data_IF_813000209930
#
_entry.id   IF_813000209930
#
_cell.length_a   1.000
_cell.length_b   1.000
_cell.length_c   1.000
_cell.angle_alpha   90.00
_cell.angle_beta   90.00
_cell.angle_gamma   90.00
#
_symmetry.space_group_name_H-M   'P 1'
#
loop_
_entity.id
_entity.type
_entity.pdbx_description
1 polymer ?
#
# COMPACT_ATOMS: atom_id res chain seq x y z
N UNK A 1 -0.90 -12.52 10.02
CA UNK A 1 -1.98 -12.31 9.55
C UNK A 1 -3.17 -12.19 9.61
N UNK A 2 -4.13 -11.43 9.43
CA UNK A 2 -5.71 -11.20 9.90
C UNK A 2 -6.58 -12.19 9.63
N UNK A 3 -7.25 -12.16 10.48
CA UNK A 3 -8.30 -13.87 9.61
C UNK A 3 -9.18 -12.90 8.51
N UNK A 4 -9.05 -11.51 8.28
CA UNK A 4 -9.37 -10.84 6.53
C UNK A 4 -8.77 -11.22 5.70
N UNK A 5 -7.53 -11.26 5.90
CA UNK A 5 -6.40 -11.59 4.59
C UNK A 5 -6.65 -12.74 4.09
N UNK A 6 -6.69 -13.90 4.91
CA UNK A 6 -6.82 -15.72 4.84
C UNK A 6 -8.22 -15.46 3.96
N UNK A 7 -9.41 -14.70 4.22
CA UNK A 7 -10.85 -14.91 3.73
C UNK A 7 -11.10 -14.64 2.50
N UNK A 8 -9.82 -13.35 2.27
CA UNK A 8 -9.69 -12.20 1.03
C UNK A 8 -9.10 -13.91 -0.35
N UNK A 9 -7.66 -14.46 0.55
CA UNK A 9 -7.51 -15.23 -0.22
C UNK A 9 -8.16 -16.64 -0.41
N UNK A 10 -9.23 -17.23 0.45
CA UNK A 10 -9.96 -18.19 0.39
C UNK A 10 -10.91 -18.13 -0.88
N UNK A 11 -11.61 -16.85 -0.83
CA UNK A 11 -12.63 -16.51 -1.31
C UNK A 11 -11.77 -16.54 -2.99
N UNK A 12 -10.99 -15.53 -3.07
CA UNK A 12 -10.31 -15.68 -4.50
C UNK A 12 -10.16 -16.99 -4.80
N UNK A 13 -9.70 -18.41 -4.49
CA UNK A 13 -9.23 -19.55 -4.87
C UNK A 13 -10.79 -20.31 -5.28
N UNK A 14 -11.92 -20.19 -4.78
CA UNK A 14 -12.92 -20.99 -4.63
C UNK A 14 -13.34 -20.02 -6.23
N UNK A 15 -13.13 -18.87 -6.26
CA UNK A 15 -13.80 -18.38 -7.56
C UNK A 15 -12.96 -18.38 -9.03
N UNK A 16 -11.63 -18.76 -8.47
CA UNK A 16 -10.90 -19.29 -9.18
C UNK A 16 -10.85 -20.72 -9.93
N UNK A 17 -11.27 -21.88 -8.72
CA UNK A 17 -11.86 -23.00 -8.74
C UNK A 17 -13.07 -23.24 -9.66
N UNK A 18 -13.80 -22.50 -9.29
CA UNK A 18 -15.21 -22.69 -9.66
C UNK A 18 -15.42 -22.07 -11.51
N UNK A 19 -14.56 -21.17 -11.86
CA UNK A 19 -13.95 -20.36 -13.28
C UNK A 19 -13.13 -21.65 -14.21
N UNK A 20 -12.32 -22.32 -13.64
CA UNK A 20 -11.81 -23.31 -14.22
C UNK A 20 -12.53 -24.43 -14.17
N UNK A 21 -13.78 -24.68 -13.43
CA UNK A 21 -14.66 -26.27 -13.55
C UNK A 21 -15.66 -25.69 -15.07
N UNK A 22 -15.91 -24.37 -14.86
CA UNK A 22 -17.21 -23.68 -15.67
C UNK A 22 -16.46 -23.98 -17.22
N UNK A 23 -15.58 -23.30 -17.04
CA UNK A 23 -14.01 -23.34 -18.74
C UNK A 23 -14.05 -24.97 -19.31
N UNK A 24 -14.15 -25.77 -18.30
CA UNK A 24 -14.25 -27.19 -19.55
C UNK A 24 -15.44 -27.65 -19.25
N UNK A 25 -16.53 -27.13 -19.21
CA UNK A 25 -18.23 -27.70 -19.54
C UNK A 25 -18.56 -26.80 -21.05
N UNK A 26 -18.12 -25.77 -21.19
CA UNK A 26 -18.51 -24.69 -22.10
C UNK A 26 -17.73 -25.30 -23.72
N UNK A 27 -18.93 -25.47 -24.66
CA UNK A 27 -19.52 -25.42 -26.39
C UNK A 27 -18.69 -24.20 -26.67
N UNK A 28 -17.52 -24.31 -27.56
CA UNK A 28 -17.62 -23.21 -28.62
C UNK A 28 -17.12 -21.77 -28.58
N UNK A 29 -17.87 -20.78 -27.32
CA UNK A 29 -17.51 -19.54 -26.81
C UNK A 29 -17.28 -19.00 -25.60
N UNK A 30 -16.71 -19.65 -24.64
CA UNK A 30 -16.44 -19.29 -23.24
C UNK A 30 -15.41 -18.51 -22.83
N UNK A 31 -15.17 -17.29 -22.93
CA UNK A 31 -14.51 -16.21 -22.43
C UNK A 31 -14.95 -15.89 -21.10
N UNK A 32 -13.59 -16.09 -20.42
CA UNK A 32 -13.22 -15.86 -18.95
C UNK A 32 -12.15 -14.55 -18.59
N UNK A 33 -12.91 -13.71 -17.68
CA UNK A 33 -12.71 -12.91 -17.22
C UNK A 33 -12.68 -12.85 -15.69
N UNK A 34 -11.71 -13.09 -15.27
CA UNK A 34 -12.18 -13.31 -13.97
C UNK A 34 -12.35 -11.79 -12.45
N UNK A 35 -13.56 -11.84 -12.03
CA UNK A 35 -14.53 -12.95 -11.75
C UNK A 35 -15.93 -13.01 -12.80
N UNK A 36 -15.71 -12.99 -14.00
CA UNK A 36 -17.13 -12.81 -14.77
C UNK A 36 -16.90 -14.09 -16.08
N UNK A 37 -18.05 -14.45 -16.32
CA UNK A 37 -18.14 -15.51 -17.55
C UNK A 37 -19.33 -15.30 -18.10
N UNK A 38 -18.50 -15.61 -19.29
CA UNK A 38 -19.60 -15.08 -20.68
C UNK A 38 -19.90 -16.08 -21.48
N UNK A 39 -21.33 -16.37 -21.77
CA UNK A 39 -21.69 -17.84 -22.30
C UNK A 39 -22.42 -17.12 -23.77
N UNK A 40 -22.14 -17.91 -25.14
CA UNK A 40 -23.03 -17.21 -26.11
C UNK A 40 -22.59 -16.08 -27.23
N UNK A 41 -23.24 -15.94 -28.07
CA UNK A 41 -22.91 -15.09 -29.55
C UNK A 41 -22.66 -13.73 -29.15
N UNK A 42 -23.28 -13.62 -28.16
CA UNK A 42 -22.83 -11.87 -27.29
C UNK A 42 -22.14 -11.61 -26.33
N UNK A 43 -21.28 -12.79 -26.23
CA UNK A 43 -19.95 -12.78 -24.72
C UNK A 43 -19.32 -11.86 -25.03
N UNK A 44 -18.81 -11.41 -26.64
CA UNK A 44 -17.70 -10.61 -26.91
C UNK A 44 -18.45 -8.86 -26.59
N UNK A 45 -19.62 -8.37 -26.58
CA UNK A 45 -20.23 -7.47 -26.40
C UNK A 45 -19.99 -6.99 -24.58
N UNK A 46 -20.84 -8.15 -24.08
CA UNK A 46 -20.82 -8.07 -22.85
C UNK A 46 -19.74 -7.73 -21.73
N UNK A 47 -18.46 -8.85 -22.39
CA UNK A 47 -16.71 -8.60 -22.20
C UNK A 47 -17.03 -7.23 -22.44
N UNK A 48 -16.90 -6.25 -23.64
CA UNK A 48 -16.14 -4.85 -23.62
C UNK A 48 -17.43 -4.13 -22.36
N UNK A 49 -18.28 -4.37 -22.34
CA UNK A 49 -19.36 -3.59 -21.44
C UNK A 49 -18.96 -3.79 -19.97
N UNK A 50 -18.40 -4.98 -19.44
CA UNK A 50 -18.04 -5.06 -18.37
C UNK A 50 -16.63 -4.94 -18.12
N UNK A 51 -15.88 -5.01 -18.62
CA UNK A 51 -14.36 -3.59 -19.01
C UNK A 51 -14.55 -2.56 -18.67
N UNK A 52 -15.59 -1.89 -19.11
CA UNK A 52 -15.68 -0.41 -19.63
C UNK A 52 -16.93 -0.24 -18.03
N UNK A 53 -17.41 -1.11 -17.17
CA UNK A 53 -17.66 -0.85 -16.40
C UNK A 53 -17.12 -0.97 -14.95
N UNK A 54 -15.86 -2.01 -15.01
CA UNK A 54 -14.81 -1.99 -14.07
C UNK A 54 -13.92 -0.84 -13.94
N UNK A 55 -13.83 -0.44 -15.46
CA UNK A 55 -12.78 0.65 -15.53
C UNK A 55 -13.57 1.80 -14.84
N UNK A 56 -14.52 2.12 -14.89
CA UNK A 56 -15.51 3.33 -14.24
C UNK A 56 -15.45 2.92 -12.88
N UNK A 57 -15.78 1.82 -12.61
CA UNK A 57 -15.70 1.49 -11.47
C UNK A 57 -14.28 1.62 -10.11
N UNK A 58 -13.26 1.26 -10.95
CA UNK A 58 -11.67 1.32 -10.73
C UNK A 58 -11.70 3.19 -10.74
N UNK A 59 -11.95 3.63 -12.14
CA UNK A 59 -11.85 5.14 -11.82
C UNK A 59 -12.63 6.15 -10.81
N UNK A 60 -14.37 5.69 -10.28
CA UNK A 60 -14.90 6.30 -9.28
C UNK A 60 -14.22 5.75 -8.46
N UNK A 61 -13.59 4.93 -7.73
CA UNK A 61 -13.10 3.80 -6.42
C UNK A 61 -11.62 4.82 -6.46
N UNK A 62 -11.30 4.73 -7.52
CA UNK A 62 -9.69 6.11 -7.07
C UNK A 62 -9.67 7.28 -6.81
N UNK A 63 -10.63 7.93 -7.65
CA UNK A 63 -11.22 9.11 -7.27
C UNK A 63 -11.41 9.38 -5.83
N UNK A 64 -12.93 8.80 -5.54
CA UNK A 64 -13.24 8.78 -4.61
C UNK A 64 -11.84 8.14 -2.98
N UNK A 65 -11.37 7.32 -3.31
CA UNK A 65 -10.03 7.17 -2.26
C UNK A 65 -8.72 7.28 -2.39
N UNK A 66 -8.62 8.75 -3.11
CA UNK A 66 -7.35 9.38 -3.60
C UNK A 66 -6.46 9.64 -1.84
N UNK A 67 -7.34 9.76 -0.72
CA UNK A 67 -7.09 10.01 0.74
C UNK A 67 -5.88 9.11 1.37
N UNK A 68 -5.77 7.87 0.77
CA UNK A 68 -5.13 6.32 1.10
C UNK A 68 -3.80 6.50 0.84
N UNK A 69 -3.48 6.47 -0.31
CA UNK A 69 -2.29 7.12 -1.01
C UNK A 69 -1.09 8.43 -0.21
N UNK A 70 -1.58 8.77 0.83
CA UNK A 70 -1.02 10.33 1.25
C UNK A 70 -0.81 10.19 2.31
N UNK A 71 -1.18 8.87 3.30
CA UNK A 71 -0.97 8.82 4.39
C UNK A 71 -0.35 7.49 4.59
N UNK A 72 1.36 7.38 3.86
CA UNK A 72 2.21 7.45 4.93
C UNK A 72 2.48 7.84 6.06
N UNK A 73 1.41 7.62 7.13
CA UNK A 73 1.65 8.31 8.78
C UNK A 73 2.92 8.61 8.75
N UNK A 74 3.51 9.31 8.31
CA UNK A 74 4.39 9.75 9.72
C UNK A 74 3.65 9.77 11.34
N UNK A 75 4.10 8.75 11.66
CA UNK A 75 3.61 8.68 13.42
C UNK A 75 3.85 10.00 13.60
N UNK A 76 3.10 10.58 14.72
CA UNK A 76 3.02 11.69 15.00
C UNK A 76 4.02 11.65 16.30
N UNK A 77 5.45 11.33 15.64
CA UNK A 77 6.50 11.70 16.08
C UNK A 77 6.16 12.37 17.48
N UNK A 78 6.48 11.85 18.61
CA UNK A 78 6.26 12.56 19.93
C UNK A 78 7.18 13.65 19.55
N UNK A 79 7.03 14.51 19.55
CA UNK A 79 8.23 15.71 20.54
C UNK A 79 8.94 15.08 21.26
N UNK A 80 9.97 14.66 21.00
CA UNK A 80 10.95 14.33 21.99
C UNK A 80 11.81 15.43 22.33
N UNK A 81 11.92 16.41 23.12
CA UNK A 81 12.73 17.15 23.52
C UNK A 81 14.04 16.73 24.26
N UNK A 82 14.77 17.39 22.94
CA UNK A 82 16.23 16.38 23.95
C UNK A 82 16.48 18.03 25.14
N UNK A 83 16.95 16.98 26.00
CA UNK A 83 17.82 18.20 27.29
C UNK A 83 19.02 18.55 26.66
N UNK A 84 18.96 19.93 26.71
CA UNK A 84 20.53 20.40 26.27
C UNK A 84 21.46 20.86 27.44
N UNK A 85 22.38 20.49 27.92
CA UNK A 85 22.92 20.94 28.79
C UNK A 85 24.89 21.21 28.41
N UNK A 86 25.07 21.18 27.43
CA UNK A 86 26.52 21.31 26.61
C UNK A 86 26.42 22.63 25.42
N UNK A 87 27.48 23.20 24.89
CA UNK A 87 27.41 23.62 23.90
C UNK A 87 28.79 23.35 23.03
N UNK A 88 28.61 22.93 21.66
CA UNK A 88 29.96 22.55 21.12
C UNK A 88 31.23 23.69 20.99
N UNK A 89 32.02 23.49 21.45
CA UNK A 89 33.49 24.59 21.53
C UNK A 89 34.04 24.71 20.15
N UNK A 90 33.46 24.18 19.12
CA UNK A 90 33.87 24.61 17.56
C UNK A 90 33.11 25.27 16.79
N UNK A 91 31.43 25.08 16.91
CA UNK A 91 30.53 26.24 15.91
C UNK A 91 29.68 26.59 17.17
N UNK A 92 30.02 26.51 18.69
CA UNK A 92 28.82 27.41 19.48
C UNK A 92 27.40 26.50 19.78
N UNK A 93 27.06 25.61 19.06
CA UNK A 93 26.02 25.08 18.82
C UNK A 93 25.41 24.15 20.40
N UNK A 94 24.09 24.03 20.34
CA UNK A 94 23.78 23.68 21.78
C UNK A 94 23.92 21.87 21.24
N UNK A 95 24.11 21.53 22.53
CA UNK A 95 24.73 19.80 22.33
C UNK A 95 23.46 19.34 23.25
N UNK A 96 22.23 17.98 22.78
CA UNK A 96 21.53 16.83 23.83
C UNK A 96 23.04 16.33 24.92
N UNK A 97 21.98 16.16 26.27
CA UNK A 97 23.19 15.37 27.50
C UNK A 97 23.50 14.20 26.92
N UNK A 98 23.35 13.33 25.55
CA UNK A 98 24.06 12.16 25.40
C UNK A 98 24.60 12.16 23.68
N UNK A 99 24.16 13.42 23.44
CA UNK A 99 25.75 13.45 21.85
C UNK A 99 26.91 13.33 22.61
N UNK A 100 27.48 12.11 21.59
CA UNK A 100 28.96 11.96 20.80
C UNK A 100 29.18 12.39 20.16
N UNK A 101 28.83 13.02 18.86
CA UNK A 101 29.03 14.18 17.77
C UNK A 101 28.12 15.51 17.82
N UNK A 102 28.80 16.57 17.08
CA UNK A 102 27.75 17.93 17.12
C UNK A 102 26.92 17.25 15.68
N UNK A 103 25.67 17.27 16.19
CA UNK A 103 24.89 17.51 14.70
C UNK A 103 24.81 18.58 13.89
N UNK A 104 25.53 19.77 14.28
CA UNK A 104 25.90 20.88 12.99
C UNK A 104 27.08 21.04 12.58
N UNK A 105 28.23 20.35 13.05
CA UNK A 105 29.83 21.03 12.60
C UNK A 105 30.65 19.37 12.28
N UNK A 106 29.54 18.54 13.04
CA UNK A 106 30.17 17.15 12.74
C UNK A 106 31.54 16.35 13.61
N UNK A 107 32.07 17.31 14.46
CA UNK A 107 33.34 17.14 15.59
C UNK A 107 32.77 16.39 16.91
N UNK A 108 33.59 15.77 17.35
CA UNK A 108 33.60 14.70 18.51
C UNK A 108 33.48 15.28 19.49
N UNK A 109 32.53 15.28 20.29
CA UNK A 109 32.08 15.82 22.11
C UNK A 109 32.93 14.96 22.87
N UNK A 110 33.58 13.74 22.59
CA UNK A 110 34.36 13.41 23.46
C UNK A 110 35.57 13.55 23.79
N UNK A 111 35.89 14.51 23.62
CA UNK A 111 37.49 15.10 24.31
C UNK A 111 37.31 15.92 25.24
N UNK A 112 36.24 15.60 26.24
CA UNK A 112 35.85 16.54 27.21
C UNK A 112 35.93 16.08 28.87
N UNK A 113 35.59 14.74 29.15
CA UNK A 113 35.46 14.26 30.23
C UNK A 113 36.68 13.58 30.98
#
# INVERSE_FOLDING_TARGET
MKYREVYLITVGFIILGLGVALLNIGEESTFFIFPFFFTGPLAPVMMISTLFVIMMCFWWVNKNWVEDARYAQIDNSRLVYLRVNAVCRFCGNPLPENAVYCYSCGNSVEEQF
#
